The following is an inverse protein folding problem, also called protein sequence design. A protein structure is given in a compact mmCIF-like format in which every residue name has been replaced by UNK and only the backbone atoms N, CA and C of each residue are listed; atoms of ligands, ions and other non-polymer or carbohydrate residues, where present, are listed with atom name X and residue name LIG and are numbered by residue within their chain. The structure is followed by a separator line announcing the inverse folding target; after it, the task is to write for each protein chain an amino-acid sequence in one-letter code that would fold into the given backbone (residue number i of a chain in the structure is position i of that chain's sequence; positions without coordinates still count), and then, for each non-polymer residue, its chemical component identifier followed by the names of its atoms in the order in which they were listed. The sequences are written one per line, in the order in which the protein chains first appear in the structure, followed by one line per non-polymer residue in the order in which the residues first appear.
data_IF_364536465900
#
_entry.id   IF_364536465900
#
_cell.length_a   1.000
_cell.length_b   1.000
_cell.length_c   1.000
_cell.angle_alpha   90.00
_cell.angle_beta   90.00
_cell.angle_gamma   90.00
#
_symmetry.space_group_name_H-M   'P 1'
#
loop_
_entity.id
_entity.type
_entity.pdbx_description
1 polymer ?
#
# COMPACT_ATOMS: atom_id res chain seq x y z
N UNK A 1 54.63 23.53 -14.30
CA UNK A 1 55.47 24.39 -15.33
C UNK A 1 54.47 24.99 -15.94
N UNK A 2 53.16 24.90 -16.62
CA UNK A 2 52.34 25.85 -18.09
C UNK A 2 51.95 26.73 -17.16
N UNK A 3 51.14 26.53 -15.64
CA UNK A 3 50.77 27.17 -14.81
C UNK A 3 51.81 28.62 -14.72
N UNK A 4 52.96 27.92 -14.03
CA UNK A 4 53.86 29.01 -13.84
C UNK A 4 54.30 29.85 -15.06
N UNK A 5 54.24 29.67 -16.15
CA UNK A 5 54.90 30.14 -17.57
C UNK A 5 53.69 30.90 -17.71
N UNK A 6 52.50 30.68 -17.52
CA UNK A 6 51.69 31.51 -17.72
C UNK A 6 51.59 33.00 -16.22
N UNK A 7 51.35 32.69 -15.56
CA UNK A 7 51.89 33.36 -14.16
C UNK A 7 52.87 34.12 -14.53
N UNK A 8 54.30 34.34 -15.03
CA UNK A 8 55.44 34.96 -15.31
C UNK A 8 54.71 36.02 -17.17
N UNK A 9 54.47 35.05 -17.74
CA UNK A 9 53.87 35.94 -18.83
C UNK A 9 53.13 37.03 -18.53
N UNK A 10 52.05 37.14 -17.71
CA UNK A 10 50.99 37.79 -17.16
C UNK A 10 51.80 39.12 -16.93
N UNK A 11 52.55 39.09 -16.18
CA UNK A 11 53.39 39.25 -15.22
C UNK A 11 54.58 40.55 -15.58
N UNK A 12 55.13 40.00 -17.05
CA UNK A 12 55.81 40.66 -17.82
C UNK A 12 55.04 41.84 -18.71
N UNK A 13 53.30 41.12 -18.57
CA UNK A 13 52.43 42.00 -19.73
C UNK A 13 52.30 43.15 -18.91
N UNK A 14 51.95 42.76 -17.70
CA UNK A 14 51.52 43.87 -16.92
C UNK A 14 53.11 44.91 -16.73
N UNK A 15 53.98 44.49 -16.62
CA UNK A 15 54.99 45.92 -16.43
C UNK A 15 55.41 46.38 -18.24
N UNK A 16 54.32 45.90 -19.18
CA UNK A 16 54.40 46.44 -20.49
C UNK A 16 56.01 46.16 -21.31
N UNK A 17 56.31 44.75 -20.85
CA UNK A 17 57.21 44.17 -21.72
C UNK A 17 57.11 43.08 -22.38
N UNK A 18 55.91 42.32 -21.87
CA UNK A 18 55.45 41.42 -22.82
C UNK A 18 54.54 40.90 -24.15
N UNK A 19 54.77 40.07 -25.00
CA UNK A 19 54.24 39.75 -26.04
C UNK A 19 53.06 39.42 -26.06
N UNK A 20 52.07 40.10 -26.56
CA UNK A 20 50.80 39.39 -26.88
C UNK A 20 50.11 37.79 -27.27
N UNK A 21 50.92 37.62 -28.07
CA UNK A 21 51.39 36.46 -28.65
C UNK A 21 51.60 35.33 -27.51
N UNK A 22 52.82 35.74 -26.95
CA UNK A 22 53.38 34.93 -26.25
C UNK A 22 52.50 34.69 -24.80
N UNK A 23 52.01 35.53 -24.32
CA UNK A 23 50.93 35.45 -23.42
C UNK A 23 49.79 34.48 -23.82
N UNK A 24 48.89 34.53 -25.22
CA UNK A 24 47.90 33.58 -25.77
C UNK A 24 48.29 32.34 -25.62
N UNK A 25 49.77 31.84 -26.08
CA UNK A 25 50.33 30.53 -26.02
C UNK A 25 50.57 29.81 -24.56
N UNK A 26 50.39 31.14 -23.66
CA UNK A 26 51.01 30.25 -22.48
C UNK A 26 49.71 30.31 -21.63
N UNK A 27 48.21 30.91 -22.11
CA UNK A 27 47.40 30.68 -21.80
C UNK A 27 46.62 28.93 -22.33
N UNK A 28 47.09 29.28 -23.51
CA UNK A 28 46.43 27.77 -24.32
C UNK A 28 47.69 26.56 -23.81
N UNK A 29 48.73 26.76 -23.69
CA UNK A 29 49.76 25.57 -22.60
C UNK A 29 48.96 25.41 -21.28
N UNK A 30 48.78 26.57 -20.35
CA UNK A 30 48.07 26.29 -19.63
C UNK A 30 46.69 25.55 -19.31
N UNK A 31 45.60 26.02 -20.09
CA UNK A 31 44.21 25.80 -20.74
C UNK A 31 44.77 23.83 -20.80
N UNK A 32 45.32 23.38 -21.77
CA UNK A 32 45.35 22.45 -22.04
C UNK A 32 45.68 21.50 -21.46
N UNK A 33 47.16 21.59 -20.42
CA UNK A 33 47.66 21.07 -19.20
C UNK A 33 46.44 20.77 -18.26
N UNK A 34 45.82 21.87 -18.06
CA UNK A 34 44.34 21.76 -16.87
C UNK A 34 43.69 20.73 -17.69
N UNK A 35 43.20 20.90 -19.03
CA UNK A 35 42.29 19.81 -19.45
C UNK A 35 43.00 18.71 -19.18
N UNK A 36 44.41 18.37 -19.55
CA UNK A 36 44.85 16.68 -18.98
C UNK A 36 44.77 16.26 -18.06
N UNK A 37 44.79 17.19 -16.60
CA UNK A 37 44.75 16.61 -15.36
C UNK A 37 43.21 16.32 -14.95
N UNK A 38 42.46 17.31 -15.14
CA UNK A 38 40.84 17.13 -15.42
C UNK A 38 40.35 15.66 -15.82
N UNK A 39 41.04 15.02 -17.50
CA UNK A 39 40.84 13.99 -18.08
C UNK A 39 41.53 12.89 -16.90
N UNK A 40 42.43 12.94 -16.07
CA UNK A 40 43.38 11.96 -15.79
C UNK A 40 42.75 11.63 -14.25
N UNK A 41 41.86 12.80 -13.74
CA UNK A 41 40.90 13.13 -12.35
C UNK A 41 39.96 11.96 -13.04
N UNK A 42 39.35 12.44 -13.89
CA UNK A 42 38.25 11.38 -14.41
C UNK A 42 38.48 9.95 -14.31
N UNK A 43 39.13 9.73 -14.77
CA UNK A 43 39.98 8.26 -15.14
C UNK A 43 40.12 7.55 -13.54
N UNK A 44 40.94 8.33 -13.23
CA UNK A 44 41.21 7.67 -11.41
C UNK A 44 39.56 7.80 -10.66
N UNK A 45 38.89 8.84 -10.86
CA UNK A 45 37.20 8.38 -10.22
C UNK A 45 36.83 7.04 -10.92
N UNK A 46 36.59 7.01 -11.75
CA UNK A 46 35.85 5.89 -12.83
C UNK A 46 36.77 4.33 -11.85
N UNK A 47 38.06 4.28 -11.80
CA UNK A 47 38.65 3.33 -11.10
C UNK A 47 38.07 3.56 -9.86
N UNK A 48 37.41 3.77 -8.73
CA UNK A 48 36.73 3.92 -7.59
C UNK A 48 35.34 3.46 -7.96
N UNK A 49 34.75 2.62 -7.22
CA UNK A 49 33.54 1.75 -7.32
C UNK A 49 32.79 2.39 -5.84
N UNK A 50 32.05 3.65 -5.84
CA UNK A 50 31.67 4.09 -4.71
C UNK A 50 30.11 3.91 -4.73
N UNK A 51 29.53 3.45 -3.15
CA UNK A 51 28.06 3.19 -2.98
C UNK A 51 27.52 4.46 -3.50
N UNK A 52 26.65 4.58 -4.24
CA UNK A 52 25.76 5.62 -4.34
C UNK A 52 24.69 5.94 -3.56
N UNK A 53 24.14 4.90 -2.99
CA UNK A 53 23.50 5.43 -1.68
C UNK A 53 23.78 4.61 -0.62
N UNK A 54 23.51 5.05 0.47
CA UNK A 54 23.34 4.31 1.73
C UNK A 54 22.81 3.12 1.92
N UNK A 55 22.88 1.49 2.59
CA UNK A 55 22.47 0.27 2.39
C UNK A 55 22.85 -0.28 2.92
N UNK A 56 22.68 -1.72 2.54
CA UNK A 56 23.10 -2.96 3.68
C UNK A 56 23.83 -4.00 2.08
N UNK A 57 25.15 -3.95 2.13
CA UNK A 57 26.15 -5.03 1.09
C UNK A 57 25.24 -6.42 1.08
N UNK A 58 25.71 -6.91 0.09
CA UNK A 58 25.48 -8.31 -0.26
C UNK A 58 26.65 -9.10 0.03
N UNK A 59 27.32 -10.27 -0.46
CA UNK A 59 27.95 -10.69 -0.56
C UNK A 59 28.81 -10.48 -1.84
N UNK A 60 30.42 -9.90 -1.60
CA UNK A 60 30.73 -10.07 -3.09
C UNK A 60 30.64 -10.55 -3.69
N UNK A 61 30.63 -10.67 -5.11
CA UNK A 61 30.89 -11.80 -6.26
C UNK A 61 32.12 -11.65 -7.10
N UNK A 62 33.11 -10.81 -6.53
CA UNK A 62 34.77 -10.72 -6.62
C UNK A 62 35.54 -11.05 -5.88
N UNK A 63 36.85 -11.25 -6.78
CA UNK A 63 37.96 -11.43 -5.59
C UNK A 63 39.15 -10.06 -5.74
N UNK A 64 40.06 -9.99 -4.56
CA UNK A 64 41.09 -9.07 -5.06
C UNK A 64 42.06 -10.11 -6.04
N UNK A 65 42.31 -8.75 -6.41
CA UNK A 65 43.31 -9.29 -7.74
C UNK A 65 43.08 -9.54 -8.92
N UNK A 66 41.18 -10.02 -9.10
CA UNK A 66 40.89 -10.12 -10.03
C UNK A 66 40.67 -8.69 -11.09
N UNK A 67 40.47 -9.44 -12.78
CA UNK A 67 40.75 -8.27 -13.45
C UNK A 67 39.09 -8.12 -14.16
N UNK A 68 38.59 -6.44 -13.64
CA UNK A 68 37.17 -6.39 -14.15
C UNK A 68 36.92 -5.91 -15.15
N UNK A 69 36.10 -6.16 -16.27
CA UNK A 69 35.62 -5.30 -17.41
C UNK A 69 34.20 -4.71 -17.13
N UNK A 70 34.12 -3.81 -17.43
CA UNK A 70 32.65 -3.03 -17.33
C UNK A 70 31.64 -3.60 -17.95
N UNK A 71 30.40 -3.20 -16.73
CA UNK A 71 29.05 -4.31 -16.75
C UNK A 71 29.46 -5.49 -15.84
N UNK A 72 30.65 -5.89 -14.92
CA UNK A 72 30.94 -6.89 -13.70
C UNK A 72 30.05 -6.56 -12.60
N UNK A 73 28.98 -7.60 -11.92
CA UNK A 73 28.42 -7.01 -11.11
C UNK A 73 29.44 -7.57 -10.16
N UNK A 74 29.53 -6.63 -9.09
CA UNK A 74 30.80 -6.51 -8.38
C UNK A 74 30.12 -7.07 -6.60
N UNK A 75 28.88 -6.47 -6.38
CA UNK A 75 28.36 -6.35 -5.20
C UNK A 75 26.53 -6.16 -4.68
N UNK A 76 25.80 -6.82 -4.31
CA UNK A 76 24.19 -6.34 -4.41
C UNK A 76 24.40 -4.90 -3.30
N UNK A 77 23.80 -3.85 -3.49
CA UNK A 77 23.27 -2.67 -2.18
C UNK A 77 21.75 -2.81 -2.81
N UNK A 78 21.20 -3.01 -1.46
CA UNK A 78 20.03 -2.70 -0.98
C UNK A 78 19.62 -1.47 -0.29
N UNK A 79 19.18 -0.94 -0.08
CA UNK A 79 17.93 0.17 0.96
C UNK A 79 17.19 -1.18 1.40
N UNK A 80 16.67 -1.33 2.53
CA UNK A 80 16.15 -1.67 3.55
C UNK A 80 15.22 -1.30 4.43
N UNK A 81 14.94 0.15 4.20
CA UNK A 81 14.58 0.98 5.28
C UNK A 81 13.06 1.13 4.67
N UNK A 82 12.40 0.76 3.66
CA UNK A 82 11.72 1.02 2.97
C UNK A 82 11.56 -0.05 1.74
N UNK A 83 10.55 -1.03 2.09
CA UNK A 83 10.22 -1.90 1.32
C UNK A 83 9.11 -1.72 0.21
N UNK A 84 9.44 -2.17 -1.29
CA UNK A 84 8.19 -2.19 -2.03
C UNK A 84 7.52 -3.59 -2.17
N UNK A 85 6.25 -3.60 -2.17
CA UNK A 85 5.60 -4.36 -2.06
C UNK A 85 4.69 -4.51 -3.65
N UNK A 86 4.79 -4.91 -4.61
CA UNK A 86 4.01 -5.16 -5.48
C UNK A 86 3.23 -6.51 -5.53
N UNK A 87 2.14 -6.09 -5.71
CA UNK A 87 0.83 -7.81 -5.68
C UNK A 87 -0.14 -6.92 -6.72
N UNK A 88 -1.36 -7.49 -6.69
CA UNK A 88 -2.31 -7.54 -8.13
C UNK A 88 -3.35 -7.79 -7.22
N UNK A 89 -4.50 -6.83 -8.27
CA UNK A 89 -5.93 -7.44 -7.23
C UNK A 89 -7.06 -7.32 -8.86
N UNK A 90 -8.49 -8.28 -8.72
CA UNK A 90 -9.10 -8.07 -9.97
C UNK A 90 -9.47 -6.42 -9.91
N UNK A 91 -9.53 -6.29 -10.99
CA UNK A 91 -10.64 -5.03 -11.95
C UNK A 91 -11.47 -4.71 -11.38
N UNK A 92 -12.14 -5.37 -11.18
CA UNK A 92 -13.73 -5.56 -10.08
C UNK A 92 -13.44 -4.37 -9.08
N UNK A 93 -12.14 -4.34 -8.38
CA UNK A 93 -11.80 -4.29 -6.69
C UNK A 93 -11.47 -2.71 -7.08
N UNK A 94 -10.78 -1.98 -8.33
CA UNK A 94 -9.82 -0.97 -8.88
C UNK A 94 -10.80 0.59 -8.09
N UNK A 95 -12.18 0.37 -8.39
CA UNK A 95 -12.72 1.78 -8.40
C UNK A 95 -12.98 1.82 -6.10
N UNK A 96 -12.66 0.92 -5.62
CA UNK A 96 -12.20 1.10 -4.26
C UNK A 96 -10.75 1.69 -3.87
N UNK A 97 -9.84 1.60 -5.24
CA UNK A 97 -8.83 1.52 -4.72
C UNK A 97 -8.33 3.26 -5.09
N UNK A 98 -7.49 3.71 -3.95
CA UNK A 98 -6.57 5.07 -4.37
C UNK A 98 -5.39 4.76 -3.72
N UNK A 99 -4.35 5.65 -4.36
CA UNK A 99 -3.30 6.09 -4.07
C UNK A 99 -3.43 6.36 -2.20
N UNK A 100 -2.45 6.31 -1.88
CA UNK A 100 -2.32 7.09 -0.13
C UNK A 100 -3.21 5.93 0.55
N UNK A 101 -3.73 4.74 0.08
CA UNK A 101 -4.68 3.88 1.08
C UNK A 101 -3.78 3.20 2.13
N UNK A 102 -4.30 2.60 2.91
CA UNK A 102 -3.34 1.82 3.67
C UNK A 102 -3.08 0.74 3.43
N UNK A 103 -2.03 -0.27 3.72
CA UNK A 103 -1.87 -1.54 3.70
C UNK A 103 -1.42 -1.67 4.99
N UNK A 104 -1.86 -3.13 4.82
CA UNK A 104 -1.25 -4.24 6.17
C UNK A 104 -0.90 -5.23 5.45
N UNK A 105 1.16 -5.67 6.13
CA UNK A 105 1.34 -6.27 4.74
C UNK A 105 1.65 -7.60 6.55
N UNK A 106 1.58 -8.65 5.88
CA UNK A 106 2.51 -10.13 7.04
C UNK A 106 3.07 -10.98 6.23
N UNK A 107 4.25 -11.04 6.83
CA UNK A 107 5.24 -12.01 6.23
C UNK A 107 5.06 -13.60 6.45
N UNK A 108 5.14 -14.68 5.76
CA UNK A 108 4.76 -15.81 6.01
C UNK A 108 6.27 -16.69 7.00
N UNK A 109 5.48 -16.77 7.76
CA UNK A 109 6.07 -17.07 8.90
C UNK A 109 6.13 -16.58 10.17
N UNK A 110 6.10 -14.86 10.21
CA UNK A 110 5.54 -14.00 11.13
C UNK A 110 4.60 -13.44 11.11
N UNK A 111 4.18 -13.22 12.38
CA UNK A 111 2.75 -13.03 12.57
C UNK A 111 3.10 -11.43 12.69
N UNK A 112 3.42 -10.66 12.62
CA UNK A 112 4.06 -8.88 12.80
C UNK A 112 3.66 -8.77 11.68
N UNK A 113 2.63 -7.32 11.73
CA UNK A 113 1.84 -6.57 10.92
C UNK A 113 2.71 -5.80 10.65
N UNK A 114 3.04 -5.11 9.41
CA UNK A 114 3.67 -4.19 9.00
C UNK A 114 2.45 -3.25 8.03
N UNK A 115 2.95 -1.82 8.87
CA UNK A 115 2.05 -0.49 7.91
C UNK A 115 2.69 0.23 6.62
N UNK A 116 2.08 0.06 5.77
CA UNK A 116 2.52 0.52 4.32
C UNK A 116 1.19 1.30 3.84
N UNK A 117 1.48 1.81 2.29
CA UNK A 117 0.80 2.64 1.32
C UNK A 117 0.68 2.44 0.34
N UNK A 118 -0.80 2.61 -0.39
CA UNK A 118 0.07 1.92 -1.86
C UNK A 118 0.38 3.51 -2.26
N UNK A 119 0.98 3.28 -3.61
CA UNK A 119 2.33 4.49 -3.72
C UNK A 119 2.00 4.85 -5.38
N UNK A 120 1.38 3.51 -5.96
CA UNK A 120 0.91 3.24 -7.78
C UNK A 120 -0.13 1.97 -7.70
N UNK A 121 -0.59 2.72 -8.84
CA UNK A 121 -1.80 1.72 -9.49
C UNK A 121 -1.28 1.81 -10.61
N UNK A 122 -1.16 0.58 -11.24
CA UNK A 122 -0.65 0.63 -13.01
C UNK A 122 -2.42 1.08 -13.46
N UNK A 123 -2.49 1.44 -14.98
CA UNK A 123 -3.32 2.16 -15.34
C UNK A 123 -4.04 1.10 -16.10
N UNK A 124 -3.14 0.29 -16.66
CA UNK A 124 -3.40 -1.34 -17.89
C UNK A 124 -3.97 -2.04 -16.58
N UNK A 125 -5.06 -2.74 -17.40
CA UNK A 125 -5.57 -4.24 -17.12
C UNK A 125 -4.61 -5.29 -18.07
N UNK A 126 -4.15 -6.46 -16.82
CA UNK A 126 -3.85 -7.41 -17.80
C UNK A 126 -5.28 -8.26 -18.52
N UNK A 127 -5.14 -8.50 -19.67
CA UNK A 127 -6.51 -9.02 -20.25
C UNK A 127 -6.56 -10.14 -20.33
N UNK A 128 -5.55 -11.10 -20.06
CA UNK A 128 -5.42 -12.83 -19.69
C UNK A 128 -5.81 -13.25 -18.44
N UNK A 129 -5.28 -12.22 -17.67
CA UNK A 129 -5.65 -12.51 -16.02
C UNK A 129 -7.17 -11.42 -15.37
N UNK A 130 -7.19 -10.21 -16.19
CA UNK A 130 -7.96 -9.73 -15.33
C UNK A 130 -7.53 -8.96 -14.15
N UNK A 131 -6.57 -8.78 -14.07
CA UNK A 131 -5.68 -8.32 -13.00
C UNK A 131 -5.02 -6.93 -13.08
N UNK A 132 -5.09 -6.12 -11.68
CA UNK A 132 -4.14 -4.71 -12.01
C UNK A 132 -3.02 -4.63 -10.93
N UNK A 133 -1.76 -4.37 -11.21
CA UNK A 133 -0.58 -4.50 -10.76
C UNK A 133 -0.74 -3.23 -9.84
N UNK A 134 -0.75 -3.33 -8.11
CA UNK A 134 -0.38 -2.46 -7.62
C UNK A 134 0.91 -2.24 -6.79
N UNK A 135 1.29 -1.23 -6.44
CA UNK A 135 2.66 -1.02 -5.47
C UNK A 135 2.35 -0.30 -4.35
N UNK A 136 2.66 -0.70 -2.75
CA UNK A 136 2.66 -0.29 -1.78
C UNK A 136 4.64 0.01 -1.41
N UNK A 137 4.72 0.90 -0.83
CA UNK A 137 5.49 1.35 0.13
C UNK A 137 5.42 0.78 1.78
N UNK A 138 6.29 0.17 2.64
CA UNK A 138 6.05 -0.77 3.26
C UNK A 138 7.36 -0.23 4.26
N UNK A 139 6.98 0.14 5.47
CA UNK A 139 7.89 0.70 6.45
C UNK A 139 8.66 -0.53 6.98
N UNK A 140 10.12 -0.35 7.18
CA UNK A 140 11.21 -1.69 7.73
C UNK A 140 11.99 -1.76 8.66
N UNK A 141 11.56 -0.55 9.60
CA UNK A 141 12.42 0.19 10.68
C UNK A 141 13.67 -0.86 11.39
N UNK A 142 13.03 -1.94 11.57
CA UNK A 142 13.99 -3.22 11.82
C UNK A 142 14.57 -4.12 11.49
N UNK A 143 14.51 -3.78 9.56
CA UNK A 143 15.31 -4.47 8.71
C UNK A 143 14.86 -6.02 8.49
N UNK A 144 13.50 -6.47 8.71
CA UNK A 144 12.63 -7.63 9.08
C UNK A 144 12.28 -8.43 8.50
N UNK A 145 12.21 -7.12 6.95
CA UNK A 145 11.61 -7.81 6.04
C UNK A 145 12.47 -7.88 5.15
N UNK A 146 12.96 -9.11 3.99
CA UNK A 146 13.53 -8.91 3.18
C UNK A 146 13.00 -9.12 1.97
N UNK A 147 13.63 -8.34 1.01
CA UNK A 147 13.63 -8.36 -0.72
C UNK A 147 13.28 -10.04 -1.43
N UNK A 148 12.40 -10.42 -1.91
CA UNK A 148 12.57 -11.26 -2.18
C UNK A 148 11.31 -12.54 -2.00
N UNK A 149 10.98 -11.60 -0.68
CA UNK A 149 9.90 -12.89 0.35
C UNK A 149 8.54 -12.69 -0.06
N UNK A 150 7.67 -14.15 0.17
CA UNK A 150 6.32 -14.18 0.16
C UNK A 150 5.78 -13.23 1.36
N UNK A 151 4.82 -12.37 0.79
CA UNK A 151 3.48 -12.02 1.74
C UNK A 151 2.39 -11.61 1.36
N UNK A 152 1.44 -11.36 2.49
CA UNK A 152 0.13 -11.16 2.46
C UNK A 152 -0.03 -9.91 2.62
N UNK A 153 -1.01 -9.35 1.46
CA UNK A 153 -1.28 -8.15 1.63
C UNK A 153 -2.58 -7.96 2.12
N UNK A 154 -3.33 -6.83 2.67
CA UNK A 154 -4.65 -6.42 3.18
C UNK A 154 -4.68 -5.02 2.82
N UNK A 155 -5.36 -4.55 1.99
CA UNK A 155 -5.82 -2.98 1.61
C UNK A 155 -7.31 -3.22 2.79
N UNK A 156 -6.65 -1.87 3.76
CA UNK A 156 -7.63 -1.38 4.57
C UNK A 156 -8.74 -0.30 3.42
N UNK A 157 -10.02 -0.85 3.21
CA UNK A 157 -10.82 0.11 2.43
C UNK A 157 -11.14 1.18 4.01
N UNK A 158 -11.64 2.00 3.30
CA UNK A 158 -12.43 2.95 3.56
C UNK A 158 -14.00 2.54 4.18
N UNK A 159 -14.07 2.87 5.73
CA UNK A 159 -15.26 3.00 6.51
C UNK A 159 -16.26 3.35 6.27
N UNK A 160 -16.89 2.42 5.53
CA UNK A 160 -18.84 2.31 5.03
C UNK A 160 -19.51 2.74 6.38
N UNK A 161 -20.46 4.29 6.55
CA UNK A 161 -21.13 4.68 7.16
C UNK A 161 -22.34 3.83 7.11
N UNK A 162 -23.43 3.76 8.25
CA UNK A 162 -24.92 3.81 7.75
C UNK A 162 -25.01 2.28 7.15
N UNK A 163 -24.39 0.96 7.54
CA UNK A 163 -24.10 -0.16 7.38
C UNK A 163 -25.43 -1.13 8.12
N UNK A 164 -26.43 -1.73 7.58
CA UNK A 164 -27.16 -1.98 9.00
C UNK A 164 -26.60 -3.71 8.86
N UNK A 165 -25.94 -4.11 9.94
CA UNK A 165 -25.50 -5.73 10.21
C UNK A 165 -26.52 -6.58 10.69
N UNK A 166 -26.57 -7.40 10.96
CA UNK A 166 -27.52 -8.74 11.43
C UNK A 166 -26.80 -9.81 11.92
N UNK A 167 -27.03 -10.29 13.20
CA UNK A 167 -26.36 -11.62 13.47
C UNK A 167 -26.82 -12.72 11.94
N UNK A 168 -25.51 -13.25 11.44
CA UNK A 168 -26.06 -14.30 10.24
C UNK A 168 -27.00 -15.26 10.79
N UNK A 169 -27.21 -16.23 12.56
CA UNK A 169 -28.55 -17.17 12.83
C UNK A 169 -29.90 -15.65 12.54
N UNK A 170 -30.03 -14.63 12.32
CA UNK A 170 -31.06 -13.98 11.73
C UNK A 170 -31.84 -14.13 10.31
N UNK A 171 -30.58 -14.42 9.83
CA UNK A 171 -30.76 -14.72 8.22
C UNK A 171 -31.42 -15.92 7.89
N UNK A 172 -32.80 -16.31 7.32
CA UNK A 172 -32.62 -17.64 6.95
C UNK A 172 -33.15 -18.01 5.78
N UNK A 173 -31.92 -18.43 4.88
CA UNK A 173 -32.03 -18.49 3.65
C UNK A 173 -33.25 -19.46 3.02
N UNK A 174 -33.91 -19.32 1.65
CA UNK A 174 -34.83 -20.11 1.30
C UNK A 174 -34.54 -20.54 -0.01
N UNK A 175 -35.90 -21.37 -1.03
CA UNK A 175 -35.39 -21.55 -2.32
C UNK A 175 -36.23 -20.04 -2.91
N UNK A 176 -36.37 -19.67 -2.52
CA UNK A 176 -37.54 -18.19 -2.81
C UNK A 176 -36.68 -16.81 -2.11
N UNK A 177 -35.27 -17.01 -2.01
CA UNK A 177 -34.53 -16.23 -1.58
C UNK A 177 -34.20 -15.67 0.34
N UNK A 178 -33.10 -15.22 0.61
CA UNK A 178 -32.82 -14.79 2.09
C UNK A 178 -34.53 -13.65 2.35
N UNK A 179 -34.62 -13.92 3.60
CA UNK A 179 -35.42 -13.06 4.50
C UNK A 179 -34.91 -12.70 5.65
N UNK A 180 -35.77 -12.13 6.49
CA UNK A 180 -35.60 -12.03 8.17
C UNK A 180 -36.90 -11.99 8.23
N UNK A 181 -36.94 -12.18 9.66
CA UNK A 181 -38.45 -11.99 10.74
C UNK A 181 -38.20 -10.46 11.28
N UNK A 182 -39.40 -9.21 11.19
CA UNK A 182 -39.67 -8.56 11.53
C UNK A 182 -40.56 -8.69 12.50
N UNK A 183 -40.58 -8.04 13.58
CA UNK A 183 -41.55 -7.36 14.63
C UNK A 183 -42.15 -6.40 14.11
N UNK A 184 -43.37 -6.00 14.29
CA UNK A 184 -44.34 -5.13 13.33
C UNK A 184 -45.16 -5.25 13.91
N UNK A 185 -45.98 -4.20 14.31
CA UNK A 185 -47.16 -4.03 14.87
C UNK A 185 -48.19 -4.71 14.49
N UNK A 186 -49.47 -5.27 14.84
CA UNK A 186 -50.32 -6.02 14.22
C UNK A 186 -51.53 -5.35 13.59
N UNK A 187 -51.68 -5.25 12.26
CA UNK A 187 -52.67 -4.50 11.40
C UNK A 187 -54.29 -4.48 11.81
N UNK A 188 -54.38 -3.42 12.35
CA UNK A 188 -55.73 -3.03 12.90
C UNK A 188 -55.73 -2.50 14.33
N UNK A 189 -54.31 -2.13 14.76
CA UNK A 189 -54.08 -1.36 16.04
C UNK A 189 -53.62 -0.36 15.88
N UNK A 190 -53.69 0.82 16.24
CA UNK A 190 -52.98 2.33 16.38
C UNK A 190 -51.55 2.72 16.97
N UNK A 191 -50.52 3.20 16.80
CA UNK A 191 -49.64 3.58 17.49
C UNK A 191 -49.87 3.57 18.90
N UNK A 192 -49.56 2.97 19.91
CA UNK A 192 -49.52 3.39 21.02
C UNK A 192 -50.44 2.50 22.03
N UNK A 193 -51.15 1.65 21.42
CA UNK A 193 -52.32 0.92 22.22
C UNK A 193 -51.08 -0.49 22.83
N UNK A 194 -52.28 -1.05 23.68
CA UNK A 194 -51.40 -2.96 24.46
C UNK A 194 -51.30 -3.82 23.12
N UNK A 195 -51.51 -3.22 21.67
CA UNK A 195 -51.37 -4.04 20.37
C UNK A 195 -50.18 -5.26 20.30
N UNK A 196 -50.47 -6.38 19.96
CA UNK A 196 -49.34 -7.56 19.93
C UNK A 196 -48.39 -7.03 18.98
N UNK A 197 -47.38 -7.17 18.64
CA UNK A 197 -46.52 -7.47 17.78
C UNK A 197 -47.06 -8.52 16.75
N UNK A 198 -46.05 -8.96 15.54
CA UNK A 198 -46.65 -9.77 15.03
C UNK A 198 -45.22 -10.07 14.16
N UNK A 199 -44.64 -11.48 13.88
CA UNK A 199 -43.63 -11.56 13.05
C UNK A 199 -44.30 -11.03 11.64
N UNK A 200 -43.48 -10.39 10.92
CA UNK A 200 -43.52 -10.11 9.19
C UNK A 200 -42.14 -10.89 8.19
N UNK A 201 -42.85 -11.43 8.01
CA UNK A 201 -41.36 -12.06 7.05
C UNK A 201 -41.04 -11.28 6.03
N UNK A 202 -40.03 -10.71 6.09
CA UNK A 202 -39.32 -9.58 5.01
C UNK A 202 -38.22 -10.23 4.35
N UNK A 203 -37.98 -9.98 2.80
CA UNK A 203 -37.19 -10.42 1.97
C UNK A 203 -36.04 -9.54 1.65
N UNK A 204 -35.14 -10.05 2.26
CA UNK A 204 -33.92 -9.36 2.48
C UNK A 204 -32.47 -9.64 1.20
N UNK A 205 -31.89 -8.45 0.63
CA UNK A 205 -30.53 -8.70 0.31
C UNK A 205 -29.27 -8.76 0.97
N UNK A 206 -28.68 -9.63 1.06
CA UNK A 206 -27.44 -10.13 1.97
C UNK A 206 -26.71 -9.32 1.10
N UNK A 207 -25.47 -8.55 1.96
CA UNK A 207 -23.94 -7.96 1.10
C UNK A 207 -22.96 -9.21 1.56
N UNK A 208 -21.56 -8.06 2.53
CA UNK A 208 -20.86 -9.14 2.90
C UNK A 208 -21.24 -9.92 4.54
N UNK A 209 -20.55 -10.49 4.01
CA UNK A 209 -20.30 -11.38 5.80
C UNK A 209 -18.75 -11.15 6.58
N UNK A 210 -18.93 -11.02 7.87
CA UNK A 210 -17.63 -10.35 8.73
C UNK A 210 -18.02 -11.14 10.08
N UNK A 211 -17.24 -12.22 10.43
CA UNK A 211 -17.24 -12.79 11.70
C UNK A 211 -18.90 -13.66 11.39
N UNK A 212 -19.53 -12.83 12.60
CA UNK A 212 -20.73 -13.51 12.77
C UNK A 212 -21.61 -13.00 12.42
N UNK A 213 -21.30 -12.11 11.27
CA UNK A 213 -22.33 -10.90 11.00
C UNK A 213 -22.59 -10.70 9.63
N UNK A 214 -24.13 -10.33 9.23
CA UNK A 214 -24.13 -10.55 7.75
C UNK A 214 -24.61 -8.81 7.71
N UNK A 215 -24.36 -8.09 6.29
CA UNK A 215 -24.15 -7.02 6.04
C UNK A 215 -25.78 -7.21 5.32
N UNK A 216 -27.10 -6.63 5.81
CA UNK A 216 -28.07 -6.19 5.09
C UNK A 216 -28.28 -4.87 3.83
N UNK A 217 -28.10 -5.40 2.55
CA UNK A 217 -28.27 -4.15 1.87
C UNK A 217 -29.52 -3.67 2.04
N UNK A 218 -30.75 -4.23 1.47
CA UNK A 218 -32.54 -4.15 1.55
C UNK A 218 -33.40 -5.05 2.08
N UNK A 219 -34.16 -4.33 2.31
CA UNK A 219 -35.62 -5.12 2.89
C UNK A 219 -35.51 -4.67 4.59
N UNK A 220 -34.30 -4.34 4.96
CA UNK A 220 -34.65 -3.23 6.43
C UNK A 220 -34.10 -2.47 7.13
N UNK A 221 -34.54 -1.67 7.45
CA UNK A 221 -34.66 -0.01 8.14
C UNK A 221 -34.23 0.02 9.27
N UNK A 222 -33.31 0.74 9.54
CA UNK A 222 -32.56 1.49 10.70
C UNK A 222 -33.53 1.51 12.20
N UNK A 223 -33.82 0.93 12.90
CA UNK A 223 -34.70 0.70 13.99
C UNK A 223 -35.95 -0.11 13.95
N UNK A 224 -35.58 -1.09 12.75
CA UNK A 224 -36.62 -2.30 12.70
C UNK A 224 -36.35 -3.27 13.60
N UNK A 225 -37.03 -3.86 14.55
CA UNK A 225 -36.96 -4.83 15.43
C UNK A 225 -36.92 -5.94 14.65
N UNK A 226 -35.57 -6.78 14.86
CA UNK A 226 -35.40 -7.74 14.37
C UNK A 226 -35.13 -9.33 15.15
N UNK A 227 -35.75 -10.30 14.82
CA UNK A 227 -35.82 -11.52 14.97
C UNK A 227 -34.43 -12.57 15.17
N UNK A 228 -33.50 -12.77 15.96
CA UNK A 228 -32.26 -12.96 15.95
C UNK A 228 -32.22 -14.75 16.21
N UNK A 229 -33.68 -14.94 17.32
CA UNK A 229 -33.63 -17.10 17.74
C UNK A 229 -34.73 -17.51 17.81
N UNK A 230 -34.92 -18.43 17.30
CA UNK A 230 -36.30 -18.93 17.55
C UNK A 230 -36.49 -19.13 15.70
N UNK A 231 -36.46 -18.89 14.73
CA UNK A 231 -37.13 -18.10 13.56
C UNK A 231 -37.90 -19.50 12.77
N UNK A 232 -37.07 -20.79 13.29
CA UNK A 232 -37.61 -21.71 12.62
C UNK A 232 -39.07 -22.11 13.59
N UNK A 233 -39.62 -21.24 14.45
CA UNK A 233 -41.00 -22.25 15.03
C UNK A 233 -41.81 -20.53 14.76
N UNK A 234 -41.35 -19.81 13.67
CA UNK A 234 -42.12 -18.58 13.40
C UNK A 234 -42.88 -19.01 11.71
N UNK A 235 -44.00 -18.13 11.72
CA UNK A 235 -44.54 -17.95 10.46
C UNK A 235 -44.79 -16.38 10.19
N UNK A 236 -44.89 -16.40 9.12
CA UNK A 236 -45.98 -14.78 8.58
C UNK A 236 -46.91 -14.62 9.16
N UNK A 237 -47.36 -13.84 10.32
CA UNK A 237 -48.53 -13.23 10.97
C UNK A 237 -48.24 -13.99 12.33
N UNK A 238 -47.24 -14.59 12.86
CA UNK A 238 -46.92 -15.01 14.35
C UNK A 238 -46.74 -14.08 15.36
N UNK A 239 -48.21 -14.02 16.42
CA UNK A 239 -47.15 -13.32 17.70
C UNK A 239 -46.31 -13.47 18.35
N UNK A 240 -46.31 -12.52 18.62
CA UNK A 240 -44.26 -12.28 18.96
C UNK A 240 -44.45 -10.96 20.30
N UNK A 241 -43.81 -11.58 21.70
CA UNK A 241 -43.64 -10.42 22.72
C UNK A 241 -42.21 -9.91 22.25
N UNK A 242 -41.99 -8.46 22.66
CA UNK A 242 -40.51 -8.49 23.15
C UNK A 242 -40.19 -8.95 24.66
N UNK A 243 -39.19 -9.57 24.55
CA UNK A 243 -38.27 -10.35 25.81
C UNK A 243 -37.45 -8.91 26.13
N UNK A 244 -37.55 -8.22 26.98
CA UNK A 244 -36.55 -7.68 27.51
C UNK A 244 -35.05 -7.99 27.19
N UNK A 245 -34.17 -8.15 26.66
CA UNK A 245 -32.55 -7.65 26.31
C UNK A 245 -32.04 -7.42 27.60
N UNK A 246 -32.09 -7.25 28.76
CA UNK A 246 -31.65 -6.66 29.72
C UNK A 246 -29.91 -6.50 29.00
N UNK A 247 -29.63 -5.21 28.73
CA UNK A 247 -28.13 -4.81 28.15
C UNK A 247 -26.92 -5.68 28.73
N UNK A 248 -26.71 -6.39 27.57
CA UNK A 248 -25.58 -7.33 27.41
C UNK A 248 -24.55 -6.01 27.20
N UNK A 249 -23.82 -5.08 27.97
CA UNK A 249 -22.49 -4.27 27.84
C UNK A 249 -21.69 -4.77 27.04
N UNK A 250 -21.32 -4.46 25.62
CA UNK A 250 -20.57 -4.93 24.54
C UNK A 250 -19.44 -4.09 25.54
N UNK A 251 -18.51 -5.19 26.46
CA UNK A 251 -17.55 -4.99 26.85
C UNK A 251 -16.26 -5.00 25.26
N UNK A 252 -15.61 -3.85 25.12
CA UNK A 252 -14.61 -4.40 24.25
C UNK A 252 -13.55 -4.41 24.99
N UNK A 253 -12.93 -5.63 24.16
CA UNK A 253 -11.20 -6.08 24.05
C UNK A 253 -10.65 -6.41 22.90
#
# INVERSE_FOLDING_TARGET
LDKQALERALELRERGVGSAVTLQAAEAAAAASAAQVQKLEAVLEQKQLRAPFAGKLGIPRVDEGQYLTPGVAVVTLQDLDTMRADFTVPEQRLPQLRIGQKVKLTADGDDTVFDGEITGIDPKVDPSSRLVSLRAAIDNPDGRLTPGQFVRINVVLPQEDDVIALPQTAVVTSLYGDYVYVARPRDGEAEGGEGGLEARQVFVQVGRRSGAEVEIRSGVEAGDVVVTAGQNRLSNGTPVALEDAGEKEATAR
#
